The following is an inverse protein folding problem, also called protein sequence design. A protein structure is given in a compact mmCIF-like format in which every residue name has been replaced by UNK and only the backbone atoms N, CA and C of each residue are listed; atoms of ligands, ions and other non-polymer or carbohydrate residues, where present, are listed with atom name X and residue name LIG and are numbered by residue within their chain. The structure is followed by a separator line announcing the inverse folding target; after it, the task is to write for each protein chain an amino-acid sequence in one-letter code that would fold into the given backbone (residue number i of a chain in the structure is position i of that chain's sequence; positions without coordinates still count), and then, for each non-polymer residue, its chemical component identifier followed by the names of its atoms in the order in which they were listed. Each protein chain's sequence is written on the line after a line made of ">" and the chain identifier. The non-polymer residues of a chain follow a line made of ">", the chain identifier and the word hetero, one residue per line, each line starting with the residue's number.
data_IF_346295035448
#
_entry.id   IF_346295035448
#
_cell.length_a   1.000
_cell.length_b   1.000
_cell.length_c   1.000
_cell.angle_alpha   90.00
_cell.angle_beta   90.00
_cell.angle_gamma   90.00
#
_symmetry.space_group_name_H-M   'P 1'
#
loop_
_entity.id
_entity.type
_entity.pdbx_description
1 polymer ?
#
# COMPACT_ATOMS: atom_id res chain seq x y z
N UNK A 1 28.71 0.82 35.87
CA UNK A 1 29.39 1.04 34.93
C UNK A 1 28.95 0.43 33.29
N UNK A 2 28.76 -0.29 33.27
CA UNK A 2 28.50 -0.99 31.95
C UNK A 2 26.96 -0.48 30.89
N UNK A 3 25.98 -0.06 31.61
CA UNK A 3 24.95 0.44 30.82
C UNK A 3 25.10 1.83 30.56
N UNK A 4 26.15 2.55 30.85
CA UNK A 4 25.99 4.02 30.15
C UNK A 4 26.74 4.73 28.71
N UNK A 5 26.92 3.05 28.63
CA UNK A 5 27.83 3.20 27.11
C UNK A 5 26.15 3.09 26.31
N UNK A 6 25.43 2.88 26.47
CA UNK A 6 24.07 1.92 25.50
C UNK A 6 23.42 2.96 24.81
N UNK A 7 23.14 3.99 25.44
CA UNK A 7 22.49 5.51 24.88
C UNK A 7 23.03 6.06 23.68
N UNK A 8 24.71 6.28 23.94
CA UNK A 8 25.69 6.43 22.82
C UNK A 8 25.82 5.31 21.58
N UNK A 9 25.75 4.04 21.90
CA UNK A 9 26.04 3.02 20.53
C UNK A 9 24.41 3.22 19.93
N UNK A 10 23.45 3.54 20.88
CA UNK A 10 21.74 3.44 19.90
C UNK A 10 21.84 5.06 19.15
N UNK A 11 22.35 5.98 19.71
CA UNK A 11 22.46 7.29 19.04
C UNK A 11 23.28 7.14 17.45
N UNK A 12 24.34 6.24 17.88
CA UNK A 12 25.14 6.42 16.65
C UNK A 12 24.55 5.27 15.43
N UNK A 13 24.49 4.35 15.91
CA UNK A 13 23.57 3.70 15.28
C UNK A 13 22.54 3.90 14.45
N UNK A 14 21.25 5.03 15.16
CA UNK A 14 20.36 5.86 14.48
C UNK A 14 21.01 6.79 13.27
N UNK A 15 21.90 7.21 13.90
CA UNK A 15 22.91 8.43 12.77
C UNK A 15 23.57 7.29 11.68
N UNK A 16 23.75 6.42 11.68
CA UNK A 16 24.20 5.71 10.49
C UNK A 16 23.56 5.18 9.51
N UNK A 17 22.31 4.51 10.14
CA UNK A 17 20.73 4.35 9.61
C UNK A 17 20.19 5.63 8.91
N UNK A 18 20.08 6.90 9.46
CA UNK A 18 19.42 7.66 8.83
C UNK A 18 20.33 8.48 7.74
N UNK A 19 21.55 8.01 7.82
CA UNK A 19 22.55 8.83 6.56
C UNK A 19 22.43 7.59 5.99
N UNK A 20 22.68 6.06 5.63
CA UNK A 20 22.24 5.52 4.98
C UNK A 20 21.08 5.50 3.95
N UNK A 21 19.75 5.49 4.65
CA UNK A 21 18.38 5.82 4.59
C UNK A 21 18.20 7.07 3.41
N UNK A 22 19.18 8.25 3.50
CA UNK A 22 18.88 9.47 3.07
C UNK A 22 19.88 9.36 1.52
N UNK A 23 20.81 8.81 1.92
CA UNK A 23 22.26 8.29 0.38
C UNK A 23 21.23 7.32 -0.20
N UNK A 24 20.70 6.62 -0.18
CA UNK A 24 19.92 5.91 -1.10
C UNK A 24 18.38 6.78 -1.51
N UNK A 25 17.95 7.28 -0.80
CA UNK A 25 16.87 8.63 -1.24
C UNK A 25 17.18 9.28 -1.93
N UNK A 26 18.78 9.71 -1.86
CA UNK A 26 19.07 10.76 -2.82
C UNK A 26 19.87 10.29 -4.28
N UNK A 27 20.08 8.74 -4.13
CA UNK A 27 20.61 8.07 -5.39
C UNK A 27 19.56 8.01 -5.86
N UNK A 28 17.68 7.71 -5.38
CA UNK A 28 17.35 7.39 -6.55
C UNK A 28 16.52 8.15 -6.65
N UNK A 29 16.31 9.54 -6.37
CA UNK A 29 15.94 11.04 -6.60
C UNK A 29 16.72 11.40 -8.15
N UNK A 30 17.90 11.64 -8.40
CA UNK A 30 19.23 11.55 -8.65
C UNK A 30 18.79 10.93 -10.14
N UNK A 31 18.49 9.39 -9.75
CA UNK A 31 18.40 8.85 -11.13
C UNK A 31 17.56 9.55 -12.25
N UNK A 32 18.16 9.31 -13.47
CA UNK A 32 17.45 10.29 -14.87
C UNK A 32 16.81 9.28 -15.16
N UNK A 33 15.12 9.36 -15.61
CA UNK A 33 14.21 9.02 -16.44
C UNK A 33 14.79 8.47 -18.02
N UNK A 34 15.27 6.96 -18.17
CA UNK A 34 15.20 6.33 -19.09
C UNK A 34 14.50 5.73 -20.05
N UNK A 35 15.09 6.00 -21.11
CA UNK A 35 14.58 5.05 -22.20
C UNK A 35 14.32 3.88 -22.31
N UNK A 36 13.19 2.59 -22.36
CA UNK A 36 13.51 1.21 -22.38
C UNK A 36 14.71 0.43 -22.87
N UNK A 37 15.32 0.92 -23.93
CA UNK A 37 15.59 -0.08 -24.85
C UNK A 37 17.47 0.70 -24.22
N UNK A 38 17.86 1.91 -23.69
CA UNK A 38 18.77 2.34 -22.54
C UNK A 38 19.11 1.60 -21.26
N UNK A 39 17.36 0.89 -20.79
CA UNK A 39 18.47 0.43 -19.81
C UNK A 39 19.16 -0.40 -19.53
N UNK A 40 19.93 -0.84 -18.38
CA UNK A 40 20.84 -1.78 -18.08
C UNK A 40 21.12 -1.90 -16.74
N UNK A 41 22.58 -2.56 -16.37
CA UNK A 41 22.23 -3.40 -15.01
C UNK A 41 22.43 -2.26 -13.65
N UNK A 42 21.61 -2.43 -12.86
CA UNK A 42 21.47 -1.40 -11.94
C UNK A 42 20.34 -0.54 -11.66
N UNK A 43 20.08 0.42 -10.93
CA UNK A 43 18.59 1.73 -10.90
C UNK A 43 18.43 2.15 -12.29
N UNK A 44 17.58 1.69 -12.72
CA UNK A 44 17.05 2.88 -13.47
C UNK A 44 15.83 2.92 -13.49
N UNK A 45 15.44 4.15 -14.01
CA UNK A 45 13.88 4.88 -13.74
C UNK A 45 13.25 5.04 -14.86
N UNK A 46 12.21 4.45 -15.78
CA UNK A 46 11.68 4.20 -16.87
C UNK A 46 10.05 4.65 -17.01
N UNK A 47 9.81 5.09 -18.10
CA UNK A 47 8.15 5.79 -18.36
C UNK A 47 7.96 4.82 -19.14
N UNK A 48 6.71 4.63 -19.32
CA UNK A 48 5.84 4.04 -20.38
C UNK A 48 4.49 3.82 -20.24
N UNK A 49 3.81 3.34 -21.06
CA UNK A 49 2.38 2.62 -21.56
C UNK A 49 2.74 1.16 -20.64
N UNK A 50 1.48 0.76 -20.12
CA UNK A 50 1.86 -0.87 -19.89
C UNK A 50 0.99 -1.36 -20.82
N UNK A 51 0.94 -3.10 -20.62
CA UNK A 51 0.81 -3.65 -22.31
C UNK A 51 0.74 -4.90 -21.63
N UNK A 52 -0.33 -5.80 -21.85
CA UNK A 52 -0.52 -6.81 -21.21
C UNK A 52 -1.20 -8.13 -21.77
N UNK A 53 -1.08 -9.04 -22.65
CA UNK A 53 -2.05 -9.92 -23.20
C UNK A 53 -3.19 -10.57 -22.52
N UNK A 54 -3.08 -10.81 -21.81
CA UNK A 54 -4.09 -11.41 -20.66
C UNK A 54 -4.43 -10.47 -19.07
N UNK A 55 -4.83 -9.42 -19.07
CA UNK A 55 -4.76 -8.20 -17.96
C UNK A 55 -5.71 -9.25 -16.92
N UNK A 56 -5.35 -9.03 -15.34
CA UNK A 56 -6.42 -9.23 -14.51
C UNK A 56 -7.52 -8.78 -14.29
N UNK A 57 -8.84 -9.16 -13.63
CA UNK A 57 -9.83 -8.76 -14.12
C UNK A 57 -9.96 -7.90 -11.98
N UNK A 58 -10.10 -6.98 -11.92
CA UNK A 58 -10.12 -6.53 -10.27
C UNK A 58 -11.37 -6.91 -9.80
N UNK A 59 -11.36 -7.18 -8.71
CA UNK A 59 -12.36 -7.67 -8.01
C UNK A 59 -13.79 -6.50 -7.58
N UNK A 60 -13.08 -5.77 -7.47
CA UNK A 60 -14.30 -4.78 -6.74
C UNK A 60 -14.87 -3.69 -8.33
N UNK A 61 -13.89 -3.39 -9.31
CA UNK A 61 -14.60 -2.70 -10.44
C UNK A 61 -14.33 -3.08 -11.71
N UNK A 62 -14.24 -4.78 -11.39
CA UNK A 62 -14.39 -5.52 -12.52
C UNK A 62 -13.83 -5.11 -14.11
N UNK A 63 -12.61 -4.25 -13.80
CA UNK A 63 -11.76 -3.39 -15.03
C UNK A 63 -10.97 -4.33 -15.00
N UNK A 64 -10.04 -4.05 -16.35
CA UNK A 64 -8.17 -5.10 -16.69
C UNK A 64 -7.61 -3.96 -16.07
N UNK A 65 -6.23 -4.69 -15.18
CA UNK A 65 -5.31 -4.14 -14.55
C UNK A 65 -4.36 -5.25 -14.63
N UNK A 66 -2.96 -4.89 -14.36
CA UNK A 66 -1.79 -5.57 -14.34
C UNK A 66 -1.36 -6.15 -12.85
N UNK A 67 -2.35 -5.05 -11.83
CA UNK A 67 -1.12 -5.17 -10.15
C UNK A 67 -3.22 -4.26 -9.66
N UNK A 68 -3.64 -5.22 -8.48
CA UNK A 68 -4.35 -4.21 -7.83
C UNK A 68 -4.49 -4.43 -6.68
N UNK A 69 -5.07 -3.87 -5.85
CA UNK A 69 -4.70 -4.14 -3.93
C UNK A 69 -6.40 -3.64 -3.70
N UNK A 70 -7.41 -4.19 -3.08
CA UNK A 70 -8.41 -4.12 -2.33
C UNK A 70 -8.68 -4.16 -0.88
N UNK A 71 -9.47 -3.71 -0.20
CA UNK A 71 -10.08 -3.50 0.90
C UNK A 71 -11.48 -2.94 1.45
N UNK A 72 -12.14 -4.30 1.87
CA UNK A 72 -13.68 -3.95 2.44
C UNK A 72 -13.71 -3.95 4.18
N UNK A 73 -14.32 -3.00 4.85
CA UNK A 73 -14.07 -2.21 5.84
C UNK A 73 -15.41 -1.93 6.46
N UNK A 74 -16.12 -2.76 7.35
CA UNK A 74 -17.39 -2.21 8.13
C UNK A 74 -17.36 -1.52 9.11
N UNK A 75 -18.08 -0.74 9.61
CA UNK A 75 -18.10 0.52 10.55
C UNK A 75 -19.68 -0.65 11.74
N UNK A 76 -18.73 -0.56 12.66
CA UNK A 76 -19.64 -1.12 13.70
C UNK A 76 -19.67 -0.52 14.74
N UNK A 77 -21.16 -0.64 15.45
CA UNK A 77 -21.54 0.21 16.66
C UNK A 77 -21.89 -0.27 17.34
N UNK A 78 -21.54 -0.49 18.86
CA UNK A 78 -22.35 -1.22 20.01
C UNK A 78 -22.27 -0.82 21.49
N UNK A 79 -24.17 -0.65 21.63
CA UNK A 79 -24.34 0.06 22.57
C UNK A 79 -24.34 -0.84 24.12
N UNK A 80 -23.44 -0.42 25.24
CA UNK A 80 -23.70 -1.31 26.34
C UNK A 80 -23.90 -0.67 27.50
N UNK A 81 -25.02 -0.79 28.20
CA UNK A 81 -25.25 -0.77 29.64
C UNK A 81 -24.32 -0.96 30.68
N UNK A 82 -23.83 -0.05 31.07
CA UNK A 82 -22.77 -0.53 32.65
C UNK A 82 -23.27 0.47 33.78
N UNK A 83 -22.68 -0.42 34.79
CA UNK A 83 -23.12 0.32 36.06
C UNK A 83 -22.04 1.28 36.82
N UNK A 84 -21.63 2.56 36.73
CA UNK A 84 -20.48 2.94 37.23
C UNK A 84 -20.38 2.63 39.02
N UNK A 85 -19.47 2.53 39.01
CA UNK A 85 -18.67 2.69 40.64
C UNK A 85 -20.09 3.14 41.80
N UNK A 86 -20.76 3.87 41.28
CA UNK A 86 -22.18 4.37 41.98
C UNK A 86 -22.95 3.77 42.18
N UNK A 87 -23.31 2.60 41.08
CA UNK A 87 -23.91 1.81 40.73
C UNK A 87 -25.85 2.62 40.30
N UNK A 88 -25.26 3.38 39.55
CA UNK A 88 -26.26 4.03 38.62
C UNK A 88 -25.66 3.29 37.39
N UNK A 89 -26.86 3.31 36.20
CA UNK A 89 -27.30 2.54 35.02
C UNK A 89 -26.76 3.34 34.51
N UNK A 90 -25.69 3.30 33.38
CA UNK A 90 -25.11 4.34 32.27
C UNK A 90 -24.88 3.92 31.49
N UNK A 91 -25.15 4.22 30.19
CA UNK A 91 -24.92 3.68 29.01
C UNK A 91 -23.69 4.17 27.92
N UNK A 92 -22.95 3.17 27.29
CA UNK A 92 -21.75 4.01 26.56
C UNK A 92 -21.99 3.48 25.47
N UNK A 93 -21.39 3.94 24.14
CA UNK A 93 -21.70 3.41 22.94
C UNK A 93 -20.28 3.33 22.43
N UNK A 94 -19.66 2.34 21.78
CA UNK A 94 -18.62 2.22 21.14
C UNK A 94 -18.97 1.83 20.09
N UNK A 95 -18.05 2.27 18.87
CA UNK A 95 -17.40 2.20 17.52
C UNK A 95 -16.12 1.92 17.06
N UNK A 96 -16.41 1.39 15.74
CA UNK A 96 -14.93 0.62 14.60
C UNK A 96 -14.84 0.63 13.90
N UNK A 97 -14.05 0.43 13.17
CA UNK A 97 -13.92 -0.32 11.94
C UNK A 97 -13.52 -1.95 12.17
N UNK A 98 -13.96 -2.57 11.14
CA UNK A 98 -13.26 -4.27 10.92
C UNK A 98 -13.10 -4.22 9.50
N UNK A 99 -11.79 -4.86 8.99
CA UNK A 99 -11.82 -5.45 7.46
C UNK A 99 -12.84 -6.87 6.96
N UNK A 100 -13.74 -6.90 6.37
CA UNK A 100 -14.40 -7.98 6.54
C UNK A 100 -13.82 -9.03 5.12
N UNK A 101 -13.45 -8.17 4.73
CA UNK A 101 -12.81 -8.87 3.03
C UNK A 101 -11.14 -8.04 2.77
N UNK A 102 -10.49 -9.03 1.96
CA UNK A 102 -9.75 -8.27 1.08
C UNK A 102 -8.60 -9.14 0.20
N UNK A 103 -8.29 -8.53 -0.65
CA UNK A 103 -7.45 -9.13 -1.42
C UNK A 103 -6.56 -8.37 -2.63
N UNK A 104 -6.04 -8.95 -3.09
CA UNK A 104 -5.05 -8.64 -4.32
C UNK A 104 -4.36 -9.83 -5.31
N UNK A 105 -3.69 -8.91 -6.65
CA UNK A 105 -3.25 -9.85 -7.73
C UNK A 105 -2.03 -8.96 -8.19
N UNK A 106 -1.30 -9.72 -8.84
CA UNK A 106 -0.72 -8.71 -9.95
C UNK A 106 0.14 -9.69 -10.68
N UNK A 107 0.38 -9.45 -11.92
CA UNK A 107 1.08 -10.69 -12.86
C UNK A 107 2.35 -9.10 -13.72
N UNK A 108 3.23 -10.51 -13.87
CA UNK A 108 4.23 -9.72 -15.21
C UNK A 108 3.59 -8.75 -16.14
N UNK A 109 4.26 -7.93 -16.47
CA UNK A 109 3.18 -6.94 -17.99
C UNK A 109 4.50 -6.32 -18.35
N UNK A 110 4.52 -6.10 -20.10
CA UNK A 110 5.06 -5.01 -20.11
C UNK A 110 5.18 -3.56 -20.59
N UNK A 111 6.36 -3.13 -19.89
CA UNK A 111 6.35 -1.22 -20.13
C UNK A 111 6.55 -0.76 -21.55
N UNK A 112 5.58 -0.19 -22.07
CA UNK A 112 6.57 0.13 -23.65
C UNK A 112 6.77 1.39 -24.29
N UNK A 113 7.54 2.48 -24.35
CA UNK A 113 7.94 3.47 -24.81
C UNK A 113 7.94 3.17 -26.24
N UNK A 114 8.91 4.95 -26.96
CA UNK A 114 8.79 4.72 -28.10
C UNK A 114 10.02 4.13 -28.60
N UNK A 115 10.97 3.46 -27.91
CA UNK A 115 12.29 2.61 -28.26
C UNK A 115 11.97 1.23 -27.78
N UNK A 116 10.66 0.50 -27.37
CA UNK A 116 11.05 -1.20 -27.75
C UNK A 116 9.74 -0.92 -26.17
N UNK A 117 9.82 -2.06 -25.77
CA UNK A 117 9.15 -2.99 -24.61
C UNK A 117 9.87 -3.64 -23.38
N UNK A 118 9.75 -3.49 -22.23
CA UNK A 118 10.46 -4.12 -21.17
C UNK A 118 9.65 -4.86 -20.18
N UNK A 119 10.11 -6.54 -20.01
CA UNK A 119 9.15 -7.01 -19.22
C UNK A 119 9.56 -6.15 -17.91
N UNK A 120 8.21 -6.15 -16.95
CA UNK A 120 8.14 -5.94 -15.36
C UNK A 120 7.85 -6.96 -14.79
N UNK A 121 8.94 -7.52 -13.87
CA UNK A 121 8.43 -8.61 -12.62
C UNK A 121 8.20 -7.95 -11.46
N UNK A 122 6.78 -7.06 -10.96
CA UNK A 122 6.30 -6.46 -9.59
C UNK A 122 6.43 -7.48 -8.03
N UNK A 123 6.65 -8.89 -8.87
CA UNK A 123 7.00 -9.52 -7.24
C UNK A 123 8.07 -9.09 -6.50
N UNK A 124 7.26 -8.68 -5.11
CA UNK A 124 8.33 -7.97 -4.12
C UNK A 124 8.71 -6.61 -4.36
N UNK A 125 8.23 -5.97 -5.42
CA UNK A 125 7.88 -4.32 -5.11
C UNK A 125 7.26 -3.66 -4.31
N UNK A 126 7.41 -2.43 -3.87
CA UNK A 126 6.92 -1.42 -3.42
C UNK A 126 6.22 -0.55 -4.51
N UNK A 127 4.73 -0.97 -4.33
CA UNK A 127 3.96 -0.35 -5.85
C UNK A 127 2.94 0.65 -5.33
N UNK A 128 2.94 2.03 -5.93
CA UNK A 128 2.11 2.71 -5.33
C UNK A 128 1.33 3.31 -6.54
N UNK A 129 0.11 2.75 -6.34
CA UNK A 129 -1.12 3.29 -7.75
C UNK A 129 -2.04 4.60 -7.35
N UNK A 130 -2.88 4.97 -7.77
CA UNK A 130 -4.17 5.81 -7.51
C UNK A 130 -4.90 5.00 -7.15
N UNK A 131 -6.04 5.63 -6.14
CA UNK A 131 -7.57 4.57 -5.66
C UNK A 131 -8.32 4.72 -7.05
N UNK A 132 -8.73 3.85 -7.62
CA UNK A 132 -9.48 3.62 -8.40
C UNK A 132 -11.16 3.63 -8.04
N UNK A 133 -11.34 3.12 -7.16
CA UNK A 133 -12.17 3.25 -6.34
C UNK A 133 -12.34 3.00 -5.11
N UNK A 134 -13.20 4.42 -4.02
CA UNK A 134 -13.72 4.24 -2.93
C UNK A 134 -15.58 4.84 -2.62
N UNK A 135 -16.05 3.79 -2.33
CA UNK A 135 -17.12 3.82 -2.24
C UNK A 135 -17.30 3.49 -0.24
N UNK A 136 -18.43 4.23 0.46
CA UNK A 136 -19.49 3.50 0.91
C UNK A 136 -20.42 3.63 1.39
N UNK A 137 -21.15 2.45 1.81
CA UNK A 137 -22.80 2.26 1.74
C UNK A 137 -23.52 1.92 2.85
N UNK A 138 -24.19 1.90 3.26
CA UNK A 138 -24.87 1.85 4.12
C UNK A 138 -25.98 0.54 4.39
N UNK A 139 -26.45 -0.19 4.95
CA UNK A 139 -27.43 -1.28 4.79
C UNK A 139 -28.37 -1.18 4.29
N UNK A 140 -28.83 -0.16 3.47
CA UNK A 140 -30.00 0.42 2.44
C UNK A 140 -29.72 -0.07 1.15
N UNK A 141 -28.22 0.09 0.79
CA UNK A 141 -27.69 0.02 -0.46
C UNK A 141 -27.66 -1.43 -1.41
N UNK A 142 -28.01 -1.89 -1.79
CA UNK A 142 -27.57 -3.14 -2.66
C UNK A 142 -25.91 -3.21 -2.80
N UNK A 143 -25.71 -2.73 -2.59
CA UNK A 143 -23.86 -2.76 -2.78
C UNK A 143 -23.11 -3.73 -0.99
N UNK A 144 -24.32 -3.58 -0.59
CA UNK A 144 -23.86 -4.21 1.12
C UNK A 144 -24.15 -5.80 1.37
N UNK A 145 -25.21 -6.21 0.11
CA UNK A 145 -25.44 -7.72 0.14
C UNK A 145 -24.53 -8.81 -0.80
N UNK A 146 -23.95 -7.80 -1.93
CA UNK A 146 -23.53 -8.86 -3.32
C UNK A 146 -23.94 -8.60 -3.41
#
# INVERSE_FOLDING_TARGET
>A
MEFSFIPVFISLAFLFWWRAVILFKRTVEDVPTSKVKGVFYGLNEVKGSVKSDNPLQTYLTEAPSVWYDWSISEHWKKTESYRDKDGNRKTRTKSGWRTVDSGGSFQSFYLVDDTGELLIEPEGAKVEVPSTMSHSCSQSDPLYYG
#
